data_IF_767326505215
#
_entry.id   IF_767326505215
#
_cell.length_a   1.000
_cell.length_b   1.000
_cell.length_c   1.000
_cell.angle_alpha   90.00
_cell.angle_beta   90.00
_cell.angle_gamma   90.00
#
_symmetry.space_group_name_H-M   'P 1'
#
loop_
_entity.id
_entity.type
_entity.pdbx_description
1 polymer ?
#
# COMPACT_ATOMS: atom_id res chain seq x y z
N UNK A 1 12.70 -40.32 -30.92
CA UNK A 1 12.16 -39.11 -29.38
C UNK A 1 13.44 -38.85 -29.01
N UNK A 2 14.08 -37.59 -29.87
CA UNK A 2 15.28 -36.79 -29.33
C UNK A 2 15.08 -35.34 -29.34
N UNK A 3 13.78 -34.93 -30.01
CA UNK A 3 13.23 -33.66 -29.84
C UNK A 3 12.82 -32.44 -29.22
N UNK A 4 12.14 -33.37 -28.13
CA UNK A 4 11.50 -32.77 -27.00
C UNK A 4 11.41 -32.24 -25.57
N UNK A 5 12.77 -32.34 -25.90
CA UNK A 5 13.45 -31.89 -24.04
C UNK A 5 14.34 -30.39 -24.31
N UNK A 6 14.44 -30.34 -25.85
CA UNK A 6 15.11 -29.06 -26.05
C UNK A 6 14.24 -27.61 -25.66
N UNK A 7 13.09 -27.57 -26.16
CA UNK A 7 11.48 -26.61 -25.77
C UNK A 7 11.55 -26.13 -24.30
N UNK A 8 11.44 -26.65 -23.22
CA UNK A 8 11.60 -26.83 -22.15
C UNK A 8 12.46 -25.89 -21.56
N UNK A 9 13.62 -25.55 -21.74
CA UNK A 9 14.84 -25.06 -21.31
C UNK A 9 14.48 -23.36 -21.85
N UNK A 10 13.89 -23.13 -23.00
CA UNK A 10 13.66 -21.88 -23.33
C UNK A 10 12.66 -21.27 -22.47
N UNK A 11 11.32 -22.05 -22.48
CA UNK A 11 10.80 -21.04 -21.72
C UNK A 11 11.05 -20.86 -20.19
N UNK A 12 12.31 -21.58 -19.68
CA UNK A 12 12.73 -20.68 -17.70
C UNK A 12 12.97 -19.34 -18.50
N UNK A 13 13.70 -19.04 -19.27
CA UNK A 13 14.91 -17.65 -19.44
C UNK A 13 14.04 -16.55 -19.73
N UNK A 14 12.99 -16.76 -19.75
CA UNK A 14 12.22 -15.89 -20.32
C UNK A 14 11.56 -14.86 -18.92
N UNK A 15 11.69 -15.74 -17.83
CA UNK A 15 11.10 -15.37 -16.68
C UNK A 15 11.83 -14.49 -15.94
N UNK A 16 13.19 -14.23 -16.14
CA UNK A 16 14.11 -13.70 -14.91
C UNK A 16 14.49 -12.29 -15.03
N UNK A 17 13.89 -11.33 -16.18
CA UNK A 17 14.14 -10.45 -16.79
C UNK A 17 13.06 -9.45 -16.00
N UNK A 18 12.05 -9.45 -15.25
CA UNK A 18 11.46 -8.09 -14.46
C UNK A 18 12.61 -7.43 -14.32
N UNK A 19 13.42 -6.40 -14.50
CA UNK A 19 13.97 -5.40 -13.95
C UNK A 19 13.11 -3.98 -13.22
N UNK A 20 12.46 -4.32 -11.82
CA UNK A 20 12.00 -3.96 -11.34
C UNK A 20 12.53 -2.58 -11.03
N UNK A 21 11.49 -1.49 -11.79
CA UNK A 21 12.32 0.16 -11.84
C UNK A 21 11.67 0.57 -10.50
N UNK A 22 12.67 0.85 -9.84
CA UNK A 22 12.46 1.86 -8.75
C UNK A 22 11.83 2.98 -8.60
N UNK A 23 11.60 3.72 -8.33
CA UNK A 23 11.33 5.67 -8.39
C UNK A 23 11.31 5.94 -7.15
N UNK A 24 11.26 7.34 -6.74
CA UNK A 24 10.87 8.28 -5.96
C UNK A 24 9.61 8.11 -5.43
N UNK A 25 9.10 8.25 -4.21
CA UNK A 25 7.42 8.18 -4.05
C UNK A 25 7.30 9.07 -2.88
N UNK A 26 6.47 9.85 -2.53
CA UNK A 26 5.87 11.07 -1.71
C UNK A 26 4.38 10.15 -1.28
N UNK A 27 4.53 9.78 -0.08
CA UNK A 27 3.64 9.43 0.48
C UNK A 27 2.79 9.80 1.85
N UNK A 28 1.51 10.23 1.83
CA UNK A 28 0.86 11.17 2.52
C UNK A 28 -0.33 9.76 3.41
N UNK A 29 -0.01 9.63 5.01
CA UNK A 29 -0.80 9.41 5.52
C UNK A 29 -1.72 10.16 6.14
N UNK A 30 -3.02 9.50 5.94
CA UNK A 30 -3.98 10.68 6.58
C UNK A 30 -4.70 9.78 7.76
N UNK A 31 -4.88 10.53 8.99
CA UNK A 31 -5.30 10.14 10.59
C UNK A 31 -7.09 10.89 10.29
N UNK A 32 -7.72 10.18 10.01
CA UNK A 32 -9.30 10.77 9.86
C UNK A 32 -10.49 10.16 11.36
N UNK A 33 -10.25 11.13 12.68
CA UNK A 33 -10.91 10.42 13.34
C UNK A 33 -12.14 11.03 13.56
N UNK A 34 -13.27 10.58 13.78
CA UNK A 34 -14.90 10.81 13.93
C UNK A 34 -15.67 10.41 15.44
N UNK A 35 -16.01 11.41 15.55
CA UNK A 35 -16.78 10.84 17.09
C UNK A 35 -18.88 11.27 16.40
N UNK A 36 -19.34 10.02 16.81
CA UNK A 36 -20.86 9.95 16.33
C UNK A 36 -21.03 11.08 14.95
N UNK A 37 -20.01 10.45 13.75
CA UNK A 37 -19.86 11.01 12.69
C UNK A 37 -19.47 12.55 12.18
N UNK A 38 -19.01 13.07 13.50
CA UNK A 38 -18.51 14.04 13.20
C UNK A 38 -17.26 14.19 13.57
N UNK A 39 -16.18 14.49 12.01
CA UNK A 39 -14.76 14.92 12.47
C UNK A 39 -14.52 16.03 13.37
N UNK A 40 -13.09 15.06 14.31
CA UNK A 40 -12.45 15.73 15.79
C UNK A 40 -11.19 16.14 15.35
N UNK A 41 -10.55 14.92 14.35
CA UNK A 41 -9.04 15.27 14.59
C UNK A 41 -8.98 14.45 12.36
N UNK A 42 -8.14 15.31 12.20
CA UNK A 42 -7.39 15.04 10.72
C UNK A 42 -5.75 15.19 11.12
N UNK A 43 -5.43 14.25 10.87
CA UNK A 43 -3.53 14.26 10.95
C UNK A 43 -2.84 13.92 9.52
N UNK A 44 -2.09 14.60 8.86
CA UNK A 44 -1.45 14.57 7.99
C UNK A 44 -0.19 14.64 8.25
N UNK A 45 0.58 13.56 7.83
CA UNK A 45 1.91 12.95 7.65
C UNK A 45 2.81 13.00 6.45
N UNK A 46 3.18 13.46 5.73
CA UNK A 46 4.17 12.79 4.41
C UNK A 46 5.69 13.07 4.47
N UNK A 47 6.02 11.77 3.99
CA UNK A 47 7.05 10.83 4.12
C UNK A 47 7.45 10.64 2.19
N UNK A 48 8.58 11.14 2.08
CA UNK A 48 9.72 10.80 0.86
C UNK A 48 10.23 9.53 1.05
N UNK A 49 10.35 8.48 0.24
CA UNK A 49 11.02 7.42 0.16
C UNK A 49 11.82 7.01 -1.45
N UNK A 50 12.85 6.79 -1.66
CA UNK A 50 13.56 6.64 -3.02
C UNK A 50 14.10 4.85 -2.87
N UNK A 51 14.18 4.68 -4.31
CA UNK A 51 14.65 3.43 -4.35
C UNK A 51 13.74 2.16 -4.17
N UNK A 52 11.76 2.75 -4.45
CA UNK A 52 11.02 1.37 -3.83
C UNK A 52 10.13 1.53 -5.09
N UNK A 53 9.80 0.15 -5.35
CA UNK A 53 9.41 -0.79 -6.34
C UNK A 53 7.82 -0.11 -6.57
N UNK A 54 6.92 -0.25 -7.45
CA UNK A 54 5.63 0.06 -7.22
C UNK A 54 4.64 -1.05 -6.74
N UNK A 55 5.27 -2.45 -6.81
CA UNK A 55 4.99 -3.45 -6.18
C UNK A 55 4.73 -3.43 -4.28
N UNK A 56 6.19 -2.82 -4.35
CA UNK A 56 6.21 -2.56 -2.77
C UNK A 56 5.45 -1.47 -1.84
N UNK A 57 5.29 -0.46 -2.71
CA UNK A 57 4.00 1.25 -2.83
C UNK A 57 2.49 0.10 -2.46
N UNK A 58 2.28 -0.16 -3.47
CA UNK A 58 1.17 -1.25 -3.85
C UNK A 58 0.66 -1.82 -1.78
N UNK A 59 1.64 -2.79 -1.64
CA UNK A 59 1.60 -3.19 -0.54
C UNK A 59 1.60 -2.42 0.63
N UNK A 60 2.44 -1.21 0.83
CA UNK A 60 2.39 -0.18 2.17
C UNK A 60 1.36 0.11 2.29
N UNK A 61 0.58 0.74 0.94
CA UNK A 61 -0.43 1.35 0.75
C UNK A 61 -1.85 0.47 1.36
N UNK A 62 -1.65 -0.58 0.22
CA UNK A 62 -3.17 -1.64 1.48
C UNK A 62 -2.91 -1.92 2.78
N UNK A 63 -1.44 -2.09 2.65
CA UNK A 63 -1.40 -2.56 4.89
C UNK A 63 -1.51 -1.27 5.49
N UNK A 64 -1.64 -0.04 5.27
CA UNK A 64 -1.54 1.05 5.89
C UNK A 64 -3.36 1.32 6.26
N UNK A 65 -3.72 0.65 5.22
CA UNK A 65 -5.19 1.24 5.43
C UNK A 65 -6.04 0.65 6.60
N UNK A 66 -6.51 1.25 7.71
CA UNK A 66 -6.99 0.19 8.84
C UNK A 66 -7.99 1.27 9.19
N UNK A 67 -9.14 1.05 9.54
CA UNK A 67 -10.67 1.04 9.94
C UNK A 67 -10.83 0.33 11.29
N UNK A 68 -10.92 1.56 12.51
CA UNK A 68 -11.01 0.89 13.72
C UNK A 68 -12.51 1.68 14.74
N UNK A 69 -13.64 0.92 14.99
CA UNK A 69 -14.57 1.35 15.54
C UNK A 69 -14.78 0.92 17.09
N UNK A 70 -14.77 2.04 17.93
CA UNK A 70 -15.01 1.50 19.01
C UNK A 70 -16.22 2.07 20.38
N UNK A 71 -16.88 1.49 20.82
CA UNK A 71 -17.99 2.43 21.50
C UNK A 71 -17.72 2.93 22.75
N UNK A 72 -17.47 4.30 23.02
CA UNK A 72 -16.77 4.65 23.86
C UNK A 72 -17.89 4.89 25.65
N UNK A 73 -19.03 4.89 25.08
CA UNK A 73 -20.01 5.36 26.29
C UNK A 73 -21.47 4.78 25.22
N UNK A 74 -22.57 4.49 25.99
CA UNK A 74 -23.77 4.29 25.72
C UNK A 74 -24.09 5.63 24.71
N UNK A 75 -24.50 5.42 23.31
CA UNK A 75 -24.31 6.21 22.05
C UNK A 75 -23.12 7.26 21.64
N UNK A 76 -22.24 6.88 22.02
CA UNK A 76 -20.48 7.39 21.35
C UNK A 76 -19.77 6.63 20.41
N UNK A 77 -19.83 6.30 19.26
CA UNK A 77 -19.08 5.95 18.24
C UNK A 77 -18.03 6.68 17.97
N UNK A 78 -16.88 6.22 18.25
CA UNK A 78 -15.40 6.58 18.03
C UNK A 78 -15.04 5.89 16.43
N UNK A 79 -14.76 6.38 15.39
CA UNK A 79 -14.06 5.80 14.22
C UNK A 79 -12.63 6.22 14.16
N UNK A 80 -11.63 5.51 13.81
CA UNK A 80 -10.67 6.00 13.30
C UNK A 80 -10.48 5.32 11.98
N UNK A 81 -10.00 6.31 10.67
CA UNK A 81 -9.76 5.61 9.71
C UNK A 81 -8.36 6.34 9.37
N UNK A 82 -7.05 4.97 9.01
CA UNK A 82 -5.96 5.68 8.56
C UNK A 82 -6.06 5.01 7.23
N UNK A 83 -5.84 6.38 6.30
CA UNK A 83 -5.44 5.84 4.90
C UNK A 83 -3.79 6.16 4.35
N UNK A 84 -3.33 5.85 3.70
CA UNK A 84 -2.21 5.94 3.01
C UNK A 84 -1.98 5.99 1.07
N UNK A 85 -1.52 6.98 0.91
CA UNK A 85 -1.86 7.59 -0.76
C UNK A 85 -0.24 7.90 -1.07
N UNK A 86 0.48 7.08 -1.98
CA UNK A 86 1.69 7.62 -2.36
C UNK A 86 1.97 8.06 -3.91
N UNK A 87 2.54 9.22 -4.09
CA UNK A 87 2.60 9.88 -5.39
C UNK A 87 4.01 9.54 -6.30
N UNK A 88 4.51 9.08 -7.59
CA UNK A 88 5.51 8.70 -7.57
C UNK A 88 5.85 9.99 -8.28
N UNK A 89 6.98 10.24 -8.05
CA UNK A 89 8.04 11.77 -8.62
C UNK A 89 8.57 11.67 -9.90
#
# INVERSE_FOLDING_TARGET
MKYLILCCTALLLVTACKKNKEYCWTCVNHTYNTRNGKPIVDVKDTSTACGITEENIDAFEKAQSLSDSSTTAPNEVYKRVRTTECVKQ
#
